data_IF_556545885076
#
_entry.id   IF_556545885076
#
_cell.length_a   1.000
_cell.length_b   1.000
_cell.length_c   1.000
_cell.angle_alpha   90.00
_cell.angle_beta   90.00
_cell.angle_gamma   90.00
#
_symmetry.space_group_name_H-M   'P 1'
#
loop_
_entity.id
_entity.type
_entity.pdbx_description
1 polymer ?
#
# COMPACT_ATOMS: atom_id res chain seq x y z
N UNK A 1 31.65 -33.03 36.10
CA UNK A 1 32.62 -32.65 35.18
C UNK A 1 31.12 -31.65 34.34
N UNK A 2 31.28 -30.80 34.45
CA UNK A 2 29.80 -29.58 34.27
C UNK A 2 30.55 -28.92 33.40
N UNK A 3 30.36 -28.68 32.12
CA UNK A 3 31.21 -27.76 31.43
C UNK A 3 30.14 -26.54 31.13
N UNK A 4 29.91 -25.27 32.09
CA UNK A 4 28.70 -24.36 31.76
C UNK A 4 28.98 -23.31 30.41
N UNK A 5 28.38 -23.44 29.24
CA UNK A 5 28.26 -22.42 28.36
C UNK A 5 27.38 -21.46 28.97
N UNK A 6 28.90 -20.26 28.97
CA UNK A 6 27.99 -18.88 29.30
C UNK A 6 27.86 -18.08 28.21
N UNK A 7 26.39 -17.82 28.29
CA UNK A 7 25.75 -16.95 26.72
C UNK A 7 26.27 -15.55 27.41
N UNK A 8 27.72 -15.31 26.03
CA UNK A 8 27.69 -13.79 25.61
C UNK A 8 26.68 -13.51 24.50
N UNK A 9 26.40 -12.63 25.22
CA UNK A 9 25.01 -11.54 24.08
C UNK A 9 25.91 -10.87 23.70
N UNK A 10 25.70 -10.74 22.30
CA UNK A 10 26.61 -9.78 21.31
C UNK A 10 25.76 -9.87 19.78
N UNK A 11 24.90 -8.93 19.35
CA UNK A 11 23.90 -9.00 18.69
C UNK A 11 25.06 -8.51 17.65
N UNK A 12 25.45 -9.92 16.50
CA UNK A 12 25.60 -9.30 15.40
C UNK A 12 24.80 -9.36 14.16
N UNK A 13 24.12 -8.51 13.53
CA UNK A 13 23.52 -8.55 12.43
C UNK A 13 24.42 -9.70 11.32
N UNK A 14 24.25 -10.93 11.29
CA UNK A 14 24.64 -11.50 9.90
C UNK A 14 24.01 -10.32 8.82
N UNK A 15 25.19 -9.82 8.85
CA UNK A 15 25.27 -9.31 6.81
C UNK A 15 24.80 -10.86 6.09
N UNK A 16 24.04 -10.83 5.10
CA UNK A 16 24.02 -11.82 4.46
C UNK A 16 24.30 -11.36 2.89
N UNK A 17 25.92 -11.34 2.72
CA UNK A 17 26.99 -11.36 1.62
C UNK A 17 26.79 -12.48 0.57
N UNK A 18 25.60 -13.04 0.66
CA UNK A 18 25.03 -13.71 -0.76
C UNK A 18 24.48 -13.07 -1.82
N UNK A 19 25.07 -13.23 -3.20
CA UNK A 19 24.74 -13.03 -4.62
C UNK A 19 22.89 -13.12 -4.57
N UNK A 20 21.85 -12.57 -4.30
CA UNK A 20 20.02 -12.76 -4.60
C UNK A 20 20.27 -14.52 -5.47
N UNK A 21 19.50 -15.02 -4.94
CA UNK A 21 19.45 -16.29 -5.59
C UNK A 21 18.62 -16.25 -7.45
N UNK A 22 17.86 -14.97 -7.34
CA UNK A 22 17.84 -14.67 -8.66
C UNK A 22 18.78 -14.04 -9.18
N UNK A 23 20.19 -13.51 -8.86
CA UNK A 23 21.29 -13.29 -10.23
C UNK A 23 21.51 -14.37 -10.89
N UNK A 24 20.82 -15.87 -10.43
CA UNK A 24 21.70 -16.72 -11.56
C UNK A 24 20.46 -16.85 -12.67
N UNK A 25 19.01 -15.99 -12.89
CA UNK A 25 18.45 -15.62 -13.55
C UNK A 25 18.77 -15.10 -15.03
N UNK A 26 19.74 -14.19 -14.66
CA UNK A 26 20.26 -13.18 -15.77
C UNK A 26 21.44 -14.03 -16.90
N UNK A 27 21.48 -15.39 -16.35
CA UNK A 27 22.31 -16.27 -17.64
C UNK A 27 21.56 -17.22 -17.88
N UNK A 28 20.11 -17.39 -17.75
CA UNK A 28 19.32 -18.49 -18.06
C UNK A 28 18.72 -17.76 -19.86
N UNK A 29 19.00 -18.76 -20.85
CA UNK A 29 18.82 -18.64 -22.04
C UNK A 29 16.95 -19.03 -21.77
N UNK A 30 16.44 -17.90 -22.39
CA UNK A 30 15.02 -17.76 -22.06
C UNK A 30 14.12 -18.92 -23.00
N UNK A 31 13.57 -19.94 -22.79
CA UNK A 31 13.13 -20.63 -23.60
C UNK A 31 11.47 -19.79 -24.13
N UNK A 32 11.51 -19.83 -25.52
CA UNK A 32 10.65 -19.34 -25.82
C UNK A 32 9.45 -19.46 -25.23
N UNK A 33 8.54 -20.68 -24.80
CA UNK A 33 7.46 -21.66 -24.43
C UNK A 33 7.29 -20.87 -22.82
N UNK A 34 8.16 -20.84 -22.23
CA UNK A 34 8.36 -19.71 -20.96
C UNK A 34 8.35 -18.25 -20.73
N UNK A 35 8.12 -17.56 -21.85
CA UNK A 35 7.98 -16.11 -22.05
C UNK A 35 6.62 -15.70 -21.51
N UNK A 36 5.39 -16.94 -22.11
CA UNK A 36 4.26 -16.41 -21.52
C UNK A 36 4.09 -16.75 -20.07
N UNK A 37 4.58 -17.47 -19.54
CA UNK A 37 4.60 -17.80 -18.10
C UNK A 37 5.22 -16.73 -17.33
N UNK A 38 6.24 -16.48 -17.82
CA UNK A 38 7.26 -15.40 -17.32
C UNK A 38 6.47 -13.51 -16.95
N UNK A 39 5.63 -13.72 -18.01
CA UNK A 39 4.73 -12.31 -18.40
C UNK A 39 3.96 -12.28 -17.36
N UNK A 40 3.14 -13.51 -17.38
CA UNK A 40 2.10 -13.79 -16.63
C UNK A 40 2.41 -13.48 -15.01
N UNK A 41 3.59 -13.71 -14.19
CA UNK A 41 3.82 -13.01 -13.28
C UNK A 41 4.85 -12.19 -13.10
N UNK A 42 5.03 -11.09 -14.54
CA UNK A 42 5.39 -9.57 -14.24
C UNK A 42 6.98 -10.33 -14.41
N UNK A 43 7.79 -11.32 -14.02
CA UNK A 43 9.28 -12.21 -14.18
C UNK A 43 10.05 -10.52 -14.87
N UNK A 44 9.90 -10.25 -16.12
CA UNK A 44 10.86 -9.74 -17.07
C UNK A 44 10.95 -8.10 -15.95
N UNK A 45 10.42 -8.21 -15.20
CA UNK A 45 9.75 -6.19 -14.43
C UNK A 45 11.02 -6.53 -13.30
N UNK A 46 11.51 -7.85 -12.72
CA UNK A 46 12.68 -7.55 -11.96
C UNK A 46 13.87 -7.64 -12.45
N UNK A 47 13.92 -7.53 -14.21
CA UNK A 47 15.81 -7.59 -13.98
C UNK A 47 16.33 -6.44 -13.49
N UNK A 48 15.76 -5.31 -13.65
CA UNK A 48 16.75 -4.13 -13.19
C UNK A 48 15.86 -3.42 -11.58
N UNK A 49 15.44 -4.22 -10.95
CA UNK A 49 14.96 -4.57 -9.28
C UNK A 49 16.02 -4.97 -8.45
N UNK A 50 16.39 -4.04 -7.44
CA UNK A 50 16.85 -4.78 -5.91
C UNK A 50 16.11 -5.16 -5.28
N UNK A 51 16.03 -6.60 -4.83
CA UNK A 51 15.57 -7.45 -3.89
C UNK A 51 16.13 -7.54 -2.63
N UNK A 52 15.53 -7.93 -1.63
CA UNK A 52 15.55 -7.84 -0.24
C UNK A 52 14.82 -8.75 0.10
N UNK A 53 15.73 -9.32 1.07
CA UNK A 53 15.29 -10.28 2.33
C UNK A 53 15.21 -11.59 1.80
N UNK A 54 14.34 -12.56 2.50
CA UNK A 54 14.43 -14.12 2.15
C UNK A 54 13.64 -14.56 1.26
N UNK A 55 12.53 -13.11 1.31
CA UNK A 55 11.55 -13.62 0.34
C UNK A 55 11.72 -12.84 -1.54
N UNK A 56 12.89 -12.43 -1.10
CA UNK A 56 13.31 -11.59 -2.59
C UNK A 56 12.20 -10.70 -2.45
N UNK A 57 11.84 -9.71 -2.00
CA UNK A 57 10.74 -8.62 -2.21
C UNK A 57 11.88 -7.55 -2.73
N UNK A 58 11.19 -6.62 -3.70
CA UNK A 58 11.68 -5.58 -4.32
C UNK A 58 11.11 -4.38 -3.88
N UNK A 59 12.47 -3.52 -3.98
CA UNK A 59 12.77 -2.52 -3.79
C UNK A 59 12.42 -1.60 -4.41
N UNK A 60 11.34 -0.33 -3.25
CA UNK A 60 11.51 0.59 -3.98
C UNK A 60 12.61 2.16 -3.34
N UNK A 61 12.99 2.99 -4.46
CA UNK A 61 13.94 3.64 -4.25
C UNK A 61 13.05 4.87 -3.72
N UNK A 62 14.48 5.42 -2.39
CA UNK A 62 14.06 6.79 -1.98
C UNK A 62 13.27 7.88 -3.13
N UNK A 63 12.13 8.78 -2.65
CA UNK A 63 12.11 9.63 -3.69
C UNK A 63 11.23 11.16 -2.66
N UNK A 64 12.04 12.31 -3.96
CA UNK A 64 11.25 13.17 -2.48
C UNK A 64 10.30 13.51 -3.47
N UNK A 65 9.08 13.41 -2.57
CA UNK A 65 7.80 13.32 -3.00
C UNK A 65 6.99 14.12 -1.59
N UNK A 66 6.40 15.34 -2.70
CA UNK A 66 5.45 16.64 -1.29
C UNK A 66 4.01 15.55 -1.10
N UNK A 67 3.50 15.83 0.06
CA UNK A 67 1.97 15.55 0.18
C UNK A 67 1.52 15.81 -1.04
N UNK A 68 0.42 15.38 -1.77
CA UNK A 68 -0.70 15.77 -2.72
C UNK A 68 -1.66 16.77 -1.79
N UNK A 69 -2.42 17.65 -2.39
CA UNK A 69 -3.80 18.38 -1.66
C UNK A 69 -4.72 17.42 -1.28
N UNK A 70 -4.89 16.48 -2.08
CA UNK A 70 -5.68 15.17 -2.64
C UNK A 70 -5.60 14.15 -2.94
N UNK A 71 -6.44 13.26 -2.70
CA UNK A 71 -6.34 11.51 -2.71
C UNK A 71 -7.50 11.12 -3.65
N UNK A 72 -7.49 10.59 -4.54
CA UNK A 72 -8.64 10.22 -5.17
C UNK A 72 -8.25 8.34 -5.49
N UNK A 73 -9.48 7.47 -5.65
CA UNK A 73 -9.40 6.48 -5.60
C UNK A 73 -8.72 5.94 -7.32
N UNK A 74 -7.54 4.71 -7.39
CA UNK A 74 -7.00 4.45 -8.83
C UNK A 74 -9.19 4.37 -10.04
N UNK A 75 -9.80 3.60 -9.14
CA UNK A 75 -11.38 3.39 -10.16
C UNK A 75 -11.66 4.79 -10.73
N UNK A 76 -11.41 5.71 -10.14
CA UNK A 76 -11.62 7.36 -10.79
C UNK A 76 -10.73 7.79 -11.61
N UNK A 77 -9.23 7.22 -11.90
CA UNK A 77 -8.24 7.75 -12.74
C UNK A 77 -8.53 8.33 -14.12
N UNK A 78 -9.38 6.93 -14.83
CA UNK A 78 -9.74 7.17 -16.32
C UNK A 78 -11.11 8.37 -16.34
N UNK A 79 -11.51 8.96 -15.26
CA UNK A 79 -12.54 9.84 -15.61
C UNK A 79 -12.21 11.11 -15.08
N UNK A 80 -10.55 11.29 -14.52
CA UNK A 80 -10.23 12.73 -14.06
C UNK A 80 -9.64 13.54 -15.09
N UNK A 81 -10.28 14.47 -15.17
CA UNK A 81 -9.52 15.44 -15.98
C UNK A 81 -8.44 16.04 -16.02
N UNK A 82 -7.83 16.77 -16.81
CA UNK A 82 -6.21 16.96 -17.10
C UNK A 82 -5.45 17.85 -16.15
N UNK A 83 -6.49 18.47 -14.68
CA UNK A 83 -5.61 19.05 -13.59
C UNK A 83 -5.52 18.14 -12.20
N UNK A 84 -4.74 17.04 -12.55
CA UNK A 84 -4.34 16.14 -11.34
C UNK A 84 -3.32 16.70 -10.87
N UNK A 85 -2.44 17.56 -11.29
CA UNK A 85 -1.19 18.20 -11.23
C UNK A 85 -1.19 17.99 -9.20
N UNK A 86 -2.21 18.52 -8.21
CA UNK A 86 -2.16 18.81 -6.91
C UNK A 86 -2.59 16.96 -6.46
N UNK A 87 -3.02 16.15 -7.36
CA UNK A 87 -3.61 14.88 -6.40
C UNK A 87 -2.85 13.79 -6.68
N UNK A 88 -2.99 12.88 -5.49
CA UNK A 88 -2.46 11.36 -5.35
C UNK A 88 -3.26 10.85 -5.91
N UNK A 89 -3.03 9.83 -6.43
CA UNK A 89 -3.61 8.53 -6.62
C UNK A 89 -3.49 7.16 -5.68
N UNK A 90 -4.48 6.68 -4.96
CA UNK A 90 -4.63 5.85 -3.87
C UNK A 90 -5.49 4.24 -4.29
N UNK A 91 -4.86 3.16 -3.71
CA UNK A 91 -4.96 2.12 -4.09
C UNK A 91 -6.18 1.84 -2.73
N UNK A 92 -6.44 2.39 -1.62
CA UNK A 92 -7.19 1.90 -0.69
C UNK A 92 -9.24 1.62 -0.53
N UNK A 93 -8.79 0.53 -1.84
CA UNK A 93 -10.63 -0.19 -2.26
C UNK A 93 -10.52 -1.48 -2.46
N UNK A 94 -11.52 -2.32 -3.13
CA UNK A 94 -11.24 -3.57 -2.96
C UNK A 94 -10.40 -3.78 -4.25
N UNK A 95 -9.83 -5.07 -4.04
CA UNK A 95 -8.61 -5.46 -4.69
C UNK A 95 -9.33 -5.61 -6.53
N UNK A 96 -10.68 -6.12 -6.67
CA UNK A 96 -11.24 -6.50 -8.04
C UNK A 96 -10.82 -5.01 -9.05
N UNK A 97 -11.39 -3.91 -7.87
CA UNK A 97 -11.04 -2.55 -8.85
C UNK A 97 -10.11 -2.53 -9.41
N UNK A 98 -8.87 -2.76 -9.23
CA UNK A 98 -7.52 -2.36 -9.94
C UNK A 98 -6.63 -3.98 -9.81
N UNK A 99 -6.98 -4.94 -9.24
CA UNK A 99 -5.77 -6.38 -9.62
C UNK A 99 -5.51 -6.31 -11.13
N UNK A 100 -6.41 -5.47 -12.82
CA UNK A 100 -6.10 -5.29 -13.35
C UNK A 100 -4.30 -4.37 -13.64
N UNK A 101 -4.12 -3.74 -12.53
CA UNK A 101 -2.65 -3.38 -12.81
C UNK A 101 -1.64 -4.64 -12.84
N UNK A 102 -1.58 -5.18 -12.34
CA UNK A 102 -0.76 -6.89 -11.87
C UNK A 102 -0.71 -7.06 -13.42
N UNK A 103 -2.04 -7.57 -13.76
CA UNK A 103 -2.00 -7.83 -15.50
C UNK A 103 -1.51 -6.94 -16.49
N UNK A 104 -1.70 -5.50 -16.58
CA UNK A 104 -0.83 -4.93 -17.47
C UNK A 104 -0.33 -3.75 -16.99
N UNK A 105 1.05 -4.16 -16.39
CA UNK A 105 1.17 -2.34 -15.09
C UNK A 105 1.86 -1.33 -16.11
N UNK A 106 1.96 -1.63 -17.41
CA UNK A 106 2.52 -0.82 -18.56
C UNK A 106 1.10 0.15 -18.98
N UNK A 107 0.24 -0.21 -19.20
CA UNK A 107 -0.85 0.43 -19.50
C UNK A 107 -1.02 1.69 -18.40
N UNK A 108 -0.60 1.41 -17.43
CA UNK A 108 -1.11 2.47 -16.23
C UNK A 108 -0.25 3.69 -16.08
N UNK A 109 0.76 3.59 -16.64
CA UNK A 109 1.92 4.18 -16.82
C UNK A 109 1.66 5.95 -17.57
N UNK A 110 1.06 5.60 -18.73
CA UNK A 110 0.80 7.34 -19.05
C UNK A 110 -0.60 7.98 -18.05
N UNK A 111 -1.67 6.86 -17.69
CA UNK A 111 -2.69 7.10 -17.24
C UNK A 111 -2.18 8.37 -15.44
N UNK A 112 -1.57 7.55 -15.15
CA UNK A 112 -1.16 7.25 -13.73
C UNK A 112 0.17 8.79 -13.51
N UNK A 113 1.09 9.27 -14.52
CA UNK A 113 1.91 9.76 -15.02
C UNK A 113 1.26 11.71 -14.55
N UNK A 114 -0.39 11.41 -15.18
CA UNK A 114 -0.91 12.98 -15.17
C UNK A 114 -0.94 13.56 -13.56
N UNK A 115 -0.49 12.19 -12.15
CA UNK A 115 -1.18 12.82 -10.97
C UNK A 115 0.33 13.02 -10.32
N UNK A 116 0.47 13.73 -9.15
CA UNK A 116 1.83 14.00 -8.61
C UNK A 116 1.94 13.09 -8.11
N UNK A 117 1.43 12.22 -7.95
CA UNK A 117 2.15 11.38 -7.04
C UNK A 117 1.34 9.69 -7.42
N UNK A 118 1.60 8.27 -7.12
CA UNK A 118 0.65 7.55 -7.16
C UNK A 118 1.05 6.40 -5.78
N UNK A 119 0.24 5.92 -5.25
CA UNK A 119 0.69 5.18 -3.97
C UNK A 119 0.96 3.74 -4.64
N UNK A 120 1.81 3.00 -3.79
CA UNK A 120 1.26 1.28 -4.30
C UNK A 120 0.26 0.23 -4.10
N UNK A 121 0.13 -0.42 -5.05
CA UNK A 121 -1.21 -1.38 -4.77
C UNK A 121 -1.11 -1.82 -3.59
N UNK A 122 -2.60 -1.67 -2.95
CA UNK A 122 -3.07 -2.00 -1.52
C UNK A 122 -3.85 -3.28 -2.12
N UNK A 123 -2.75 -4.67 -2.35
CA UNK A 123 -3.46 -5.60 -2.26
C UNK A 123 -3.33 -6.22 -1.39
N UNK A 124 -4.82 -6.54 -0.74
CA UNK A 124 -5.22 -6.99 0.89
C UNK A 124 -4.47 -8.27 1.47
N UNK A 125 -4.14 -7.62 2.61
CA UNK A 125 -3.49 -8.81 3.80
C UNK A 125 -4.55 -9.34 4.73
N UNK A 126 -5.78 -9.76 4.97
CA UNK A 126 -6.48 -9.98 5.52
C UNK A 126 -5.90 -11.45 6.76
N UNK A 127 -6.21 -11.21 7.62
CA UNK A 127 -5.78 -11.51 9.08
C UNK A 127 -6.06 -13.37 8.55
N UNK A 128 -7.20 -13.70 8.37
CA UNK A 128 -7.30 -14.83 7.73
C UNK A 128 -6.61 -15.70 6.75
N UNK A 129 -6.24 -14.61 5.91
CA UNK A 129 -5.22 -14.69 4.61
C UNK A 129 -4.02 -16.06 5.14
N UNK A 130 -4.43 -17.38 4.49
CA UNK A 130 -3.20 -18.27 4.08
C UNK A 130 -1.37 -16.63 3.46
N UNK A 131 -0.60 -17.32 4.49
CA UNK A 131 0.72 -16.68 4.86
C UNK A 131 1.38 -16.38 3.70
N UNK A 132 1.32 -17.53 2.50
CA UNK A 132 1.93 -17.37 1.45
C UNK A 132 1.06 -16.67 0.30
N UNK A 133 -0.18 -15.85 0.50
CA UNK A 133 -0.86 -15.37 -0.20
C UNK A 133 -0.73 -13.53 0.35
N UNK A 134 -0.38 -13.60 1.66
CA UNK A 134 -0.20 -12.51 2.38
C UNK A 134 1.27 -12.01 1.53
N UNK A 135 2.39 -12.80 1.70
CA UNK A 135 3.87 -12.55 0.73
C UNK A 135 3.69 -12.16 -0.79
N UNK A 136 2.86 -12.96 -0.99
CA UNK A 136 2.49 -12.41 -2.40
C UNK A 136 2.07 -11.11 -2.78
N UNK A 137 1.15 -10.90 -2.06
CA UNK A 137 0.24 -9.65 -2.16
C UNK A 137 1.36 -8.23 -1.84
N UNK A 138 1.72 -8.73 -0.74
CA UNK A 138 3.27 -7.62 -1.01
C UNK A 138 4.08 -7.44 -1.74
N UNK A 139 5.01 -8.47 -2.11
CA UNK A 139 5.47 -8.95 -3.30
C UNK A 139 5.15 -8.00 -4.62
N UNK A 140 4.01 -8.33 -5.27
CA UNK A 140 3.19 -7.67 -5.91
C UNK A 140 2.84 -6.44 -6.11
N UNK A 141 2.54 -5.54 -4.72
CA UNK A 141 2.46 -4.08 -4.34
C UNK A 141 4.06 -3.85 -4.82
N UNK A 142 5.17 -4.46 -4.27
CA UNK A 142 6.34 -3.39 -4.22
C UNK A 142 7.34 -3.65 -5.62
N UNK A 143 6.60 -4.47 -6.50
CA UNK A 143 7.08 -4.79 -7.96
C UNK A 143 6.50 -4.11 -8.77
N UNK A 144 5.13 -3.72 -8.95
CA UNK A 144 4.22 -2.75 -9.68
C UNK A 144 5.09 -1.41 -9.22
N UNK A 145 4.81 -0.62 -8.21
CA UNK A 145 5.56 0.19 -7.51
C UNK A 145 7.36 0.51 -7.92
N UNK A 146 7.97 -0.36 -7.78
CA UNK A 146 9.33 -0.35 -8.20
C UNK A 146 9.87 -0.23 -10.19
N UNK A 147 8.46 -0.92 -10.71
CA UNK A 147 8.30 -0.88 -12.08
C UNK A 147 8.10 0.67 -12.15
N UNK A 148 6.74 0.88 -11.58
CA UNK A 148 6.44 2.37 -12.19
C UNK A 148 7.67 3.74 -11.37
N UNK A 149 8.07 3.29 -10.73
CA UNK A 149 9.52 3.89 -10.58
C UNK A 149 10.43 4.02 -11.50
N UNK A 150 10.73 3.29 -11.96
CA UNK A 150 11.23 3.29 -13.11
C UNK A 150 11.17 3.49 -14.41
N UNK A 151 9.67 3.34 -14.76
CA UNK A 151 9.06 4.39 -15.70
C UNK A 151 8.59 6.03 -15.51
N UNK A 152 9.34 6.71 -14.30
CA UNK A 152 9.38 8.17 -14.00
C UNK A 152 8.48 8.77 -13.38
N UNK A 153 7.69 7.43 -12.89
CA UNK A 153 6.63 8.01 -11.91
C UNK A 153 6.84 8.25 -10.29
N UNK A 154 6.57 9.42 -9.73
CA UNK A 154 6.54 9.06 -8.24
C UNK A 154 6.11 8.06 -7.38
N UNK A 155 6.56 7.51 -6.92
CA UNK A 155 5.58 6.36 -6.26
C UNK A 155 5.84 6.51 -4.89
N UNK A 156 4.36 6.16 -3.78
CA UNK A 156 4.63 6.47 -2.28
C UNK A 156 4.42 4.83 -1.93
N UNK A 157 5.32 4.43 -1.16
CA UNK A 157 4.97 3.04 -0.64
C UNK A 157 4.15 3.03 0.30
N UNK A 158 2.85 1.98 -0.29
CA UNK A 158 2.06 1.84 1.16
C UNK A 158 2.16 0.91 1.74
N UNK A 159 2.26 0.79 3.38
CA UNK A 159 2.48 0.27 3.97
C UNK A 159 0.92 -0.51 4.56
N UNK A 160 1.32 -2.09 4.42
CA UNK A 160 0.65 -2.74 4.73
C UNK A 160 1.00 -4.24 5.58
N UNK A 161 -0.50 -5.07 6.54
CA UNK A 161 0.59 -5.66 7.14
C UNK A 161 -0.91 -6.35 7.54
N UNK A 162 -0.73 -7.40 8.56
CA UNK A 162 -1.66 -8.18 9.16
C UNK A 162 -1.27 -8.37 10.37
N UNK A 163 -1.17 -9.56 11.27
CA UNK A 163 -0.43 -9.45 12.44
C UNK A 163 1.25 -9.28 12.73
N UNK A 164 1.69 -9.59 13.58
CA UNK A 164 3.05 -9.29 13.86
C UNK A 164 4.11 -10.37 13.07
N UNK A 165 3.40 -11.36 12.95
CA UNK A 165 3.60 -12.21 12.25
C UNK A 165 4.39 -11.86 10.22
N UNK A 166 3.39 -10.80 10.22
CA UNK A 166 4.00 -10.31 8.47
C UNK A 166 4.83 -9.42 8.87
N UNK A 167 5.24 -8.85 9.70
CA UNK A 167 6.33 -7.40 9.86
C UNK A 167 7.65 -7.79 9.17
N UNK A 168 8.01 -9.22 9.31
CA UNK A 168 9.09 -9.63 8.61
C UNK A 168 9.04 -9.40 7.02
N UNK A 169 8.19 -9.18 6.84
CA UNK A 169 7.95 -9.35 5.16
C UNK A 169 7.46 -8.00 4.51
N UNK A 170 6.43 -7.79 5.12
CA UNK A 170 5.68 -6.35 5.14
C UNK A 170 6.20 -5.42 4.91
N UNK A 171 7.11 -4.92 5.79
CA UNK A 171 8.25 -3.90 5.84
C UNK A 171 9.00 -3.51 4.68
N UNK A 172 9.58 -4.88 4.37
CA UNK A 172 10.86 -5.39 3.13
C UNK A 172 10.55 -4.85 2.36
N UNK A 173 12.09 -3.75 1.65
CA UNK A 173 11.65 -3.12 0.35
C UNK A 173 11.45 -1.76 0.37
N UNK A 174 11.00 -1.47 1.47
CA UNK A 174 10.31 0.20 1.79
C UNK A 174 11.54 1.31 1.88
N UNK A 175 11.74 2.31 1.33
CA UNK A 175 13.15 2.91 2.17
C UNK A 175 13.06 3.57 3.56
N UNK A 176 14.23 3.79 3.85
CA UNK A 176 13.43 4.33 5.57
C UNK A 176 14.03 5.97 5.02
N UNK A 177 13.42 6.76 5.50
CA UNK A 177 13.63 8.23 5.60
C UNK A 177 12.44 8.72 4.88
N UNK A 178 11.76 8.08 3.95
CA UNK A 178 10.60 8.53 3.14
C UNK A 178 9.35 8.82 3.31
N UNK A 179 8.85 9.19 2.38
CA UNK A 179 6.83 9.79 2.83
C UNK A 179 6.37 8.06 2.33
N UNK A 180 5.74 7.61 3.29
CA UNK A 180 4.92 6.46 3.25
C UNK A 180 3.55 6.76 3.35
N UNK A 181 2.68 6.06 2.52
CA UNK A 181 1.15 6.18 2.82
C UNK A 181 0.65 4.60 3.95
N UNK A 182 -0.43 5.02 4.83
CA UNK A 182 -1.49 4.16 5.37
C UNK A 182 -2.93 4.24 5.39
N UNK A 183 -3.56 3.18 5.62
CA UNK A 183 -4.73 3.40 5.65
C UNK A 183 -5.24 2.79 6.78
N UNK A 184 -5.99 3.40 7.59
CA UNK A 184 -7.20 2.96 8.47
C UNK A 184 -8.71 2.42 8.69
N UNK A 185 -8.89 2.50 7.18
CA UNK A 185 -9.82 1.73 6.83
C UNK A 185 -10.53 0.19 7.19
N UNK A 186 -11.13 0.09 7.76
CA UNK A 186 -11.66 -1.07 8.13
C UNK A 186 -11.05 -1.67 9.76
N UNK A 187 -10.80 -0.45 10.25
CA UNK A 187 -9.56 -0.59 11.60
C UNK A 187 -10.64 -0.61 12.91
N UNK A 188 -11.47 0.17 12.62
CA UNK A 188 -12.18 1.32 13.87
C UNK A 188 -12.87 0.08 14.41
N UNK A 189 -13.54 -0.89 13.71
CA UNK A 189 -14.73 -1.48 13.80
C UNK A 189 -14.61 -2.64 14.63
N UNK A 190 -12.87 -3.08 15.13
CA UNK A 190 -12.41 -4.91 15.24
C UNK A 190 -11.68 -4.48 15.84
N UNK A 191 -11.28 -4.47 17.24
CA UNK A 191 -10.16 -4.37 18.42
C UNK A 191 -9.19 -4.70 17.91
N UNK A 192 -9.42 -6.03 17.88
CA UNK A 192 -8.27 -7.36 17.21
C UNK A 192 -7.08 -6.34 15.95
N UNK A 193 -8.07 -5.72 14.70
CA UNK A 193 -7.33 -4.85 13.46
C UNK A 193 -7.42 -3.48 14.02
N UNK A 194 -7.85 -2.74 15.29
CA UNK A 194 -6.73 -1.82 15.65
C UNK A 194 -5.92 -2.31 16.56
N UNK A 195 -5.99 -2.86 17.27
CA UNK A 195 -4.18 -3.20 17.57
C UNK A 195 -3.19 -3.69 17.23
N UNK A 196 -3.42 -4.23 15.71
CA UNK A 196 -2.88 -5.12 15.58
C UNK A 196 -1.84 -3.44 14.16
N UNK A 197 -2.86 -2.98 13.75
CA UNK A 197 -2.89 -1.72 12.98
C UNK A 197 -1.93 -0.91 14.15
N UNK A 198 -1.95 -0.64 15.38
CA UNK A 198 -1.19 0.45 16.27
C UNK A 198 -0.11 -0.93 16.54
N UNK A 199 0.44 -1.71 16.42
CA UNK A 199 1.53 -2.52 16.79
C UNK A 199 2.43 -2.32 15.22
N UNK A 200 1.95 -2.61 14.27
CA UNK A 200 2.62 -2.31 12.81
C UNK A 200 3.09 -1.01 12.19
N UNK A 201 2.42 0.35 13.01
CA UNK A 201 2.37 1.07 13.05
C UNK A 201 3.68 1.79 13.69
N UNK A 202 3.80 1.31 15.14
CA UNK A 202 4.81 1.40 15.92
C UNK A 202 6.10 1.01 15.40
N UNK A 203 5.97 -0.57 14.92
CA UNK A 203 7.21 -1.37 14.64
C UNK A 203 7.34 -0.06 12.33
N UNK A 204 6.71 0.76 11.95
CA UNK A 204 6.77 0.84 10.75
C UNK A 204 7.74 2.23 11.12
N UNK A 205 7.19 2.89 12.48
CA UNK A 205 8.04 4.42 12.83
C UNK A 205 9.41 4.26 13.24
N UNK A 206 9.34 2.60 13.90
CA UNK A 206 11.18 2.19 14.68
C UNK A 206 11.71 2.41 13.50
N UNK A 207 11.84 1.30 12.47
CA UNK A 207 12.20 0.41 11.56
C UNK A 207 12.97 1.45 10.60
N UNK A 208 11.22 2.36 9.86
CA UNK A 208 11.56 3.18 8.61
C UNK A 208 11.99 4.34 8.46
N UNK A 209 11.59 5.04 9.95
CA UNK A 209 11.51 6.51 10.11
C UNK A 209 11.09 7.30 9.30
N UNK A 210 9.79 7.09 9.04
CA UNK A 210 9.49 7.66 7.77
C UNK A 210 9.50 9.29 8.04
N UNK A 211 9.86 10.03 7.47
CA UNK A 211 9.47 11.69 7.17
C UNK A 211 8.50 12.06 7.66
N UNK A 212 7.40 11.53 6.72
CA UNK A 212 6.32 11.70 6.49
C UNK A 212 5.71 10.52 6.17
N UNK A 213 3.97 10.71 6.51
CA UNK A 213 2.82 9.67 6.57
C UNK A 213 1.66 10.35 6.13
N UNK A 214 1.11 9.71 4.80
CA UNK A 214 -0.40 9.97 4.45
C UNK A 214 -1.09 8.94 4.85
N UNK A 215 -1.89 9.95 6.23
CA UNK A 215 -2.71 8.72 6.72
C UNK A 215 -4.17 9.07 5.85
N UNK A 216 -5.04 7.33 5.05
CA UNK A 216 -6.04 7.51 5.00
C UNK A 216 -7.20 7.12 5.50
N UNK A 217 -8.18 8.05 6.16
CA UNK A 217 -9.19 7.45 6.78
C UNK A 217 -9.17 7.93 8.32
N UNK A 218 -9.60 7.95 9.10
CA UNK A 218 -10.30 8.62 10.29
C UNK A 218 -8.71 8.23 11.22
N UNK A 219 -8.09 9.05 11.84
CA UNK A 219 -7.22 8.87 13.02
C UNK A 219 -7.47 7.28 13.87
N UNK A 220 -6.47 6.81 14.47
CA UNK A 220 -6.76 6.19 15.19
C UNK A 220 -6.32 6.80 16.86
N UNK A 221 -7.59 6.58 17.43
CA UNK A 221 -7.70 7.94 18.67
C UNK A 221 -6.00 7.28 19.70
N UNK A 222 -5.41 8.25 20.35
CA UNK A 222 -4.71 8.40 21.05
C UNK A 222 -3.21 7.55 20.92
N UNK A 223 -3.26 7.55 19.22
CA UNK A 223 -1.84 6.97 18.69
C UNK A 223 -0.87 8.11 18.74
N UNK A 224 0.25 7.85 19.01
CA UNK A 224 1.49 8.62 18.51
C UNK A 224 2.30 8.43 17.79
N UNK A 225 2.15 9.20 16.76
CA UNK A 225 2.91 9.70 15.88
C UNK A 225 5.01 10.03 15.65
N UNK A 226 5.28 10.11 16.90
CA UNK A 226 6.38 11.34 17.56
C UNK A 226 6.38 12.37 16.34
N UNK A 227 7.50 12.45 16.15
CA UNK A 227 8.67 13.85 15.53
C UNK A 227 7.67 13.51 13.84
N UNK A 228 7.29 12.48 13.37
CA UNK A 228 6.83 12.21 12.04
C UNK A 228 5.51 13.05 11.53
N UNK A 229 6.02 13.72 10.80
CA UNK A 229 5.32 14.33 10.19
C UNK A 229 3.98 13.31 9.36
N UNK A 230 2.60 14.19 9.57
CA UNK A 230 1.19 13.36 9.35
C UNK A 230 0.19 13.87 8.83
N UNK A 231 0.12 13.47 7.21
CA UNK A 231 -0.93 14.43 6.39
C UNK A 231 -2.15 13.50 6.57
N UNK A 232 -2.93 13.85 6.79
CA UNK A 232 -4.58 13.16 7.20
C UNK A 232 -5.52 13.15 5.98
N UNK A 233 -5.93 12.05 5.13
CA UNK A 233 -6.78 12.35 4.22
C UNK A 233 -8.10 11.41 4.12
N UNK A 234 -9.41 12.42 4.32
CA UNK A 234 -10.48 11.47 4.90
C UNK A 234 -11.12 10.61 3.29
N UNK A 235 -12.17 9.67 3.99
CA UNK A 235 -12.35 8.79 3.13
C UNK A 235 -13.63 9.47 2.25
N UNK A 236 -13.23 9.72 0.89
CA UNK A 236 -14.36 10.34 0.29
C UNK A 236 -15.45 9.21 -0.13
N UNK A 237 -15.22 7.98 0.43
CA UNK A 237 -16.18 7.20 -0.19
C UNK A 237 -17.38 7.05 1.29
N UNK A 238 -16.73 7.28 2.51
CA UNK A 238 -17.54 7.61 3.47
C UNK A 238 -18.38 8.61 3.66
N UNK A 239 -17.78 9.94 3.66
CA UNK A 239 -18.02 11.64 3.09
C UNK A 239 -19.03 11.38 1.93
N UNK A 240 -19.06 10.45 0.91
CA UNK A 240 -20.40 10.65 -0.22
C UNK A 240 -21.74 9.64 0.26
N UNK A 241 -21.27 8.71 1.22
CA UNK A 241 -22.24 8.16 1.82
C UNK A 241 -22.98 8.39 2.85
N UNK A 242 -21.94 9.52 3.70
CA UNK A 242 -22.95 10.38 4.85
C UNK A 242 -23.72 11.67 3.79
N UNK A 243 -23.32 12.38 2.70
CA UNK A 243 -23.89 12.78 2.02
C UNK A 243 -25.42 12.47 2.08
N UNK A 244 -25.12 11.42 1.18
CA UNK A 244 -26.38 10.67 0.47
C UNK A 244 -27.39 10.54 1.82
N UNK A 245 -26.89 9.75 2.43
CA UNK A 245 -28.09 9.49 4.06
C UNK A 245 -28.73 11.06 4.16
N UNK A 246 -27.87 11.97 4.48
CA UNK A 246 -28.28 13.22 5.03
C UNK A 246 -29.29 13.48 3.84
N UNK A 247 -28.98 13.65 2.45
CA UNK A 247 -29.99 14.14 1.52
C UNK A 247 -31.05 13.57 1.23
N UNK A 248 -31.42 12.55 1.79
CA UNK A 248 -32.19 11.25 1.59
C UNK A 248 -33.18 11.51 2.88
N UNK A 249 -32.54 11.61 4.18
CA UNK A 249 -33.42 11.91 5.19
C UNK A 249 -34.17 13.67 5.03
N UNK A 250 -33.20 14.40 4.65
CA UNK A 250 -33.80 15.60 4.17
C UNK A 250 -35.06 15.70 3.34
N UNK A 251 -34.90 14.53 2.07
CA UNK A 251 -35.76 14.22 1.42
C UNK A 251 -37.45 13.54 1.76
N UNK A 252 -36.68 12.80 2.94
CA UNK A 252 -38.02 11.89 3.66
C UNK A 252 -38.66 13.33 4.69
N UNK A 253 -38.36 14.04 5.26
CA UNK A 253 -38.51 15.34 5.99
C UNK A 253 -39.45 16.00 4.85
N UNK A 254 -39.02 16.22 3.60
CA UNK A 254 -39.87 17.26 3.09
C UNK A 254 -41.14 16.17 2.66
N UNK A 255 -41.30 15.27 2.61
CA UNK A 255 -42.29 14.40 2.10
C UNK A 255 -43.57 14.26 3.48
N UNK A 256 -42.99 14.33 4.02
CA UNK A 256 -43.50 14.15 5.59
C UNK A 256 -44.38 15.45 6.15
N UNK A 257 -44.42 16.67 5.45
CA UNK A 257 -44.63 17.74 5.72
C UNK A 257 -45.06 18.58 4.55
N UNK A 258 -45.96 17.85 3.70
CA UNK A 258 -47.13 18.06 2.94
C UNK A 258 -47.43 16.67 2.32
N UNK A 259 -48.63 16.44 3.56
CA UNK A 259 -49.86 15.54 3.27
C UNK A 259 -50.79 15.51 2.04
N UNK A 260 -50.77 14.61 1.80
CA UNK A 260 -51.80 14.89 0.47
C UNK A 260 -53.06 15.05 0.57
N UNK A 261 -53.50 16.50 -0.10
CA UNK A 261 -54.42 17.37 0.73
C UNK A 261 -55.64 16.23 -0.17
N UNK A 262 -56.77 15.14 0.18
CA UNK A 262 -57.81 14.87 -0.33
C UNK A 262 -58.84 15.89 -1.16
N UNK A 263 -58.37 16.55 -2.32
CA UNK A 263 -59.83 17.09 -2.35
C UNK A 263 -61.00 16.38 -2.85
N UNK A 264 -62.49 17.16 -2.64
CA UNK A 264 -63.05 16.51 -2.39
C UNK A 264 -64.02 15.77 -4.09
#
# INVERSE_FOLDING_TARGET
>A
MDETVAMASRGRALEWQGTSPWSIWRSVVINKSRMRTMRQYNLPLLENVRTVGRFGMPMLEEQDVTAPETLIGFNYVAGAKKQSRNCGVHFFIDDYQFSRVWNQPERYVVPLGRFQCVLTPDFSTYMDMPEAMKIWNVFRSRLIGAYWQACGLKVIPTLQWAGPESFSYCFSGIPSNSTVAVSTVGCHNDPTAELYWRLGMEYAIDRLAPERILLYGDAIPFFDFGDTQVVAYRNSNVERMKKWAEEDQARAQDTEADPPTCRP
#
